data_IF_736294021258
#
_entry.id   IF_736294021258
#
_cell.length_a   1.000
_cell.length_b   1.000
_cell.length_c   1.000
_cell.angle_alpha   90.00
_cell.angle_beta   90.00
_cell.angle_gamma   90.00
#
_symmetry.space_group_name_H-M   'P 1'
#
loop_
_entity.id
_entity.type
_entity.pdbx_description
1 polymer ?
#
# COMPACT_ATOMS: atom_id res chain seq x y z
N UNK A 1 -8.25 -30.89 6.07
CA UNK A 1 -7.91 -29.99 7.59
C UNK A 1 -6.61 -28.98 6.93
N UNK A 2 -5.97 -29.31 5.56
CA UNK A 2 -4.92 -28.15 5.32
C UNK A 2 -5.71 -27.17 4.99
N UNK A 3 -6.87 -27.47 3.58
CA UNK A 3 -7.53 -26.02 3.58
C UNK A 3 -8.42 -25.68 4.42
N UNK A 4 -8.68 -26.00 5.65
CA UNK A 4 -9.30 -25.02 6.47
C UNK A 4 -8.09 -24.30 7.37
N UNK A 5 -7.22 -24.94 8.10
CA UNK A 5 -5.65 -23.86 8.26
C UNK A 5 -5.63 -22.36 7.01
N UNK A 6 -5.54 -22.65 5.90
CA UNK A 6 -5.91 -21.99 4.80
C UNK A 6 -6.64 -20.50 4.51
N UNK A 7 -7.70 -21.37 4.89
CA UNK A 7 -8.62 -20.13 5.12
C UNK A 7 -8.66 -19.42 6.07
N UNK A 8 -8.44 -19.93 7.45
CA UNK A 8 -8.15 -19.48 8.49
C UNK A 8 -7.21 -18.22 8.03
N UNK A 9 -5.91 -18.56 7.62
CA UNK A 9 -4.57 -17.67 7.40
C UNK A 9 -5.27 -16.48 6.80
N UNK A 10 -5.91 -16.97 5.16
CA UNK A 10 -6.43 -15.79 4.26
C UNK A 10 -7.38 -14.83 4.99
N UNK A 11 -8.39 -15.08 5.92
CA UNK A 11 -9.18 -14.76 6.87
C UNK A 11 -8.64 -13.68 7.58
N UNK A 12 -7.22 -14.25 8.44
CA UNK A 12 -6.59 -13.33 9.12
C UNK A 12 -6.23 -12.37 8.47
N UNK A 13 -5.30 -12.36 7.57
CA UNK A 13 -4.31 -11.77 6.83
C UNK A 13 -5.62 -9.79 5.85
N UNK A 14 -6.40 -11.13 5.52
CA UNK A 14 -7.54 -9.90 4.74
C UNK A 14 -7.92 -8.76 6.26
N UNK A 15 -8.43 -9.73 6.81
CA UNK A 15 -8.27 -9.31 8.30
C UNK A 15 -7.69 -7.72 8.96
N UNK A 16 -6.36 -8.21 8.71
CA UNK A 16 -5.56 -7.32 8.94
C UNK A 16 -5.01 -6.09 7.94
N UNK A 17 -5.50 -6.71 6.49
CA UNK A 17 -5.16 -5.43 5.70
C UNK A 17 -6.48 -4.69 5.87
N UNK A 18 -7.81 -4.71 6.26
CA UNK A 18 -8.89 -3.78 6.53
C UNK A 18 -8.32 -3.22 8.15
N UNK A 19 -7.97 -3.61 8.76
CA UNK A 19 -7.47 -2.40 9.86
C UNK A 19 -6.46 -1.53 9.84
N UNK A 20 -5.55 -2.32 8.80
CA UNK A 20 -4.18 -1.28 8.75
C UNK A 20 -4.67 -0.47 7.54
N UNK A 21 -5.33 -0.55 7.18
CA UNK A 21 -6.17 0.58 5.56
C UNK A 21 -7.22 1.17 6.57
N UNK A 22 -7.73 1.23 7.33
CA UNK A 22 -8.56 1.75 8.42
C UNK A 22 -7.83 2.85 8.97
N UNK A 23 -6.32 2.24 10.24
CA UNK A 23 -5.50 3.29 10.78
C UNK A 23 -5.17 3.95 9.64
N UNK A 24 -4.47 3.44 8.51
CA UNK A 24 -3.79 4.55 7.57
C UNK A 24 -4.55 5.80 6.90
N UNK A 25 -6.09 5.64 7.33
CA UNK A 25 -6.96 6.74 7.13
C UNK A 25 -7.13 7.46 8.00
N UNK A 26 -7.19 6.75 8.85
CA UNK A 26 -7.27 7.59 10.64
C UNK A 26 -5.84 8.67 10.79
N UNK A 27 -4.85 8.07 10.33
CA UNK A 27 -3.59 8.04 11.11
C UNK A 27 -2.98 9.45 9.85
N UNK A 28 -2.89 10.87 10.46
CA UNK A 28 -2.23 11.65 9.74
C UNK A 28 -2.93 13.09 10.56
N UNK A 29 -1.96 14.24 10.04
CA UNK A 29 -2.01 15.45 10.55
C UNK A 29 -3.18 16.48 11.32
N UNK A 30 -4.72 15.88 11.18
CA UNK A 30 -5.71 16.21 11.21
C UNK A 30 -6.24 15.06 12.13
N UNK A 31 -6.78 15.11 13.55
CA UNK A 31 -7.38 14.11 14.34
C UNK A 31 -8.55 13.66 13.55
N UNK A 32 -9.18 12.75 12.98
CA UNK A 32 -10.13 12.11 12.71
C UNK A 32 -10.77 10.99 13.26
N UNK A 33 -12.35 11.22 13.87
CA UNK A 33 -13.11 9.84 14.82
C UNK A 33 -13.52 9.22 13.40
N UNK A 34 -13.31 8.32 14.09
CA UNK A 34 -14.11 6.74 13.22
C UNK A 34 -15.44 7.54 13.03
N UNK A 35 -16.59 8.16 13.89
CA UNK A 35 -17.22 8.81 13.82
C UNK A 35 -17.37 9.88 12.10
N UNK A 36 -16.78 10.20 12.08
CA UNK A 36 -16.29 11.45 11.09
C UNK A 36 -16.08 10.24 9.79
N UNK A 37 -15.54 9.46 9.92
CA UNK A 37 -15.29 8.76 8.64
C UNK A 37 -16.71 8.31 7.86
N UNK A 38 -17.66 7.65 8.79
CA UNK A 38 -19.42 7.20 8.29
C UNK A 38 -20.01 8.71 8.00
N UNK A 39 -19.51 9.85 8.87
CA UNK A 39 -20.10 11.23 8.03
C UNK A 39 -19.59 11.77 7.02
N UNK A 40 -18.54 11.62 6.53
CA UNK A 40 -18.15 11.97 4.95
C UNK A 40 -18.77 12.13 4.15
N UNK A 41 -19.74 11.20 3.93
CA UNK A 41 -20.73 11.41 2.33
C UNK A 41 -21.93 12.12 2.81
N UNK A 42 -21.98 12.46 3.89
CA UNK A 42 -23.43 13.49 4.28
C UNK A 42 -23.26 14.64 4.95
N UNK A 43 -22.53 14.93 5.20
CA UNK A 43 -21.81 16.19 6.29
C UNK A 43 -21.13 17.27 5.46
N UNK A 44 -21.43 18.51 5.19
CA UNK A 44 -20.93 19.43 4.65
C UNK A 44 -19.93 20.28 6.05
N UNK A 45 -19.66 19.82 6.47
CA UNK A 45 -18.87 20.35 7.94
C UNK A 45 -17.80 20.51 7.88
N UNK A 46 -16.93 19.95 7.28
CA UNK A 46 -15.27 20.16 6.81
C UNK A 46 -14.70 19.95 5.38
N UNK A 47 -14.68 21.02 4.77
CA UNK A 47 -14.12 20.89 3.13
C UNK A 47 -12.85 20.13 3.07
N UNK A 48 -12.09 21.04 3.73
CA UNK A 48 -10.90 20.56 4.09
C UNK A 48 -10.06 18.93 4.95
N UNK A 49 -11.05 18.72 5.64
CA UNK A 49 -10.85 17.38 6.07
C UNK A 49 -11.72 16.12 5.09
N UNK A 50 -12.47 16.66 4.41
CA UNK A 50 -12.98 15.76 3.29
C UNK A 50 -11.97 15.49 1.70
N UNK A 51 -11.39 16.44 1.91
CA UNK A 51 -10.01 17.26 0.73
C UNK A 51 -9.02 16.22 0.82
N UNK A 52 -8.11 16.11 2.46
CA UNK A 52 -7.27 15.60 2.49
C UNK A 52 -7.45 14.21 2.67
N UNK A 53 -8.62 13.46 2.93
CA UNK A 53 -8.98 12.22 3.03
C UNK A 53 -9.20 11.69 1.31
N UNK A 54 -9.39 12.15 0.71
CA UNK A 54 -9.83 11.50 -0.44
C UNK A 54 -8.52 11.83 -2.05
N UNK A 55 -8.15 13.64 -1.53
CA UNK A 55 -6.89 13.95 -2.31
C UNK A 55 -5.33 13.24 -2.29
N UNK A 56 -5.62 12.81 -0.36
CA UNK A 56 -4.16 12.47 -0.12
C UNK A 56 -4.21 10.97 0.44
N UNK A 57 -4.87 10.86 1.45
CA UNK A 57 -4.75 9.91 2.34
C UNK A 57 -5.57 8.45 1.70
N UNK A 58 -6.27 8.77 0.76
CA UNK A 58 -6.84 7.45 -0.04
C UNK A 58 -6.00 6.86 -1.03
N UNK A 59 -5.23 7.78 -2.01
CA UNK A 59 -4.77 7.60 -3.17
C UNK A 59 -3.22 6.99 -2.37
N UNK A 60 -2.68 7.73 -1.53
CA UNK A 60 -1.44 7.29 -0.79
C UNK A 60 -1.56 5.62 0.14
N UNK A 61 -3.04 5.32 0.85
CA UNK A 61 -3.28 3.82 0.92
C UNK A 61 -3.32 2.85 0.08
N UNK A 62 -3.81 3.48 -1.28
CA UNK A 62 -4.26 2.50 -2.18
C UNK A 62 -2.88 1.88 -2.60
N UNK A 63 -1.76 3.13 -3.11
CA UNK A 63 -0.11 2.98 -3.59
C UNK A 63 0.16 2.31 -2.66
N UNK A 64 -0.02 2.34 -1.33
CA UNK A 64 0.65 1.39 -0.89
C UNK A 64 0.21 0.18 -0.14
N UNK A 65 -1.41 -0.29 -0.93
CA UNK A 65 -1.43 -2.16 -1.10
C UNK A 65 -1.06 -2.43 -2.33
N UNK A 66 -0.96 -1.50 -3.13
CA UNK A 66 -0.38 -1.89 -5.05
C UNK A 66 0.96 -1.82 -4.99
N UNK A 67 1.70 -1.26 -4.36
CA UNK A 67 3.14 -1.64 -4.18
C UNK A 67 3.28 -2.33 -3.38
N UNK A 68 3.00 -2.67 -2.07
CA UNK A 68 3.23 -3.99 -1.52
C UNK A 68 2.85 -5.17 -1.92
N UNK A 69 2.21 -5.66 -2.83
CA UNK A 69 0.91 -6.48 -3.57
C UNK A 69 2.28 -6.68 -4.50
N UNK A 70 2.45 -5.79 -5.44
CA UNK A 70 3.60 -5.77 -6.27
C UNK A 70 4.54 -6.55 -6.31
N UNK A 71 5.37 -6.03 -4.76
CA UNK A 71 6.59 -6.36 -3.97
C UNK A 71 6.41 -7.76 -3.79
N UNK A 72 4.90 -8.23 -3.03
CA UNK A 72 5.05 -9.91 -3.11
C UNK A 72 5.10 -10.52 -4.30
N UNK A 73 4.50 -10.01 -4.82
CA UNK A 73 4.21 -10.96 -6.35
C UNK A 73 5.52 -11.27 -6.65
N UNK A 74 6.51 -9.79 -7.10
CA UNK A 74 7.50 -9.80 -7.35
C UNK A 74 8.92 -10.61 -7.01
N UNK A 75 8.11 -10.70 -5.71
CA UNK A 75 9.43 -11.65 -4.33
C UNK A 75 8.73 -13.19 -5.09
N UNK A 76 7.65 -14.00 -4.71
CA UNK A 76 7.54 -14.94 -5.08
C UNK A 76 7.77 -15.42 -6.69
N UNK A 77 7.10 -14.95 -7.39
CA UNK A 77 8.04 -14.87 -8.94
C UNK A 77 9.45 -15.11 -9.11
N UNK A 78 9.97 -14.65 -8.47
CA UNK A 78 11.82 -14.53 -8.30
C UNK A 78 12.41 -15.85 -7.29
N UNK A 79 11.29 -15.98 -6.51
CA UNK A 79 11.95 -17.15 -4.96
C UNK A 79 11.10 -18.59 -6.34
N UNK A 80 10.18 -18.47 -7.30
CA UNK A 80 9.90 -19.62 -7.77
C UNK A 80 10.88 -20.10 -9.07
N UNK A 81 11.38 -18.75 -9.93
CA UNK A 81 12.15 -18.52 -11.38
C UNK A 81 13.61 -18.97 -11.02
N UNK A 82 14.13 -18.25 -9.67
CA UNK A 82 15.51 -19.06 -9.27
C UNK A 82 15.38 -20.67 -8.48
N UNK A 83 14.10 -20.92 -8.17
CA UNK A 83 13.91 -22.07 -7.03
C UNK A 83 15.01 -22.31 -5.84
N UNK A 84 14.70 -20.42 -5.40
CA UNK A 84 15.52 -20.20 -4.35
C UNK A 84 14.85 -19.06 -2.93
N UNK A 85 14.41 -20.04 -2.15
CA UNK A 85 13.53 -19.29 -1.21
C UNK A 85 14.50 -18.17 -0.45
N UNK A 86 15.32 -18.10 -0.85
CA UNK A 86 16.30 -16.79 -0.45
C UNK A 86 16.23 -15.62 -1.56
N UNK A 87 15.86 -15.65 -2.57
CA UNK A 87 16.15 -14.99 -3.75
C UNK A 87 15.01 -13.60 -3.90
N UNK A 88 16.01 -12.55 -3.82
CA UNK A 88 14.92 -11.02 -3.30
C UNK A 88 15.69 -10.48 -4.57
N UNK A 89 14.58 -9.76 -5.24
CA UNK A 89 14.28 -9.00 -6.72
C UNK A 89 15.51 -7.61 -6.58
N UNK A 90 15.75 -7.24 -5.51
CA UNK A 90 16.48 -5.93 -5.86
C UNK A 90 17.92 -6.81 -5.72
N UNK A 91 18.50 -8.27 -6.00
CA UNK A 91 19.95 -8.64 -6.29
C UNK A 91 19.53 -8.61 -7.81
N UNK A 92 18.89 -8.17 -8.25
CA UNK A 92 18.99 -8.68 -9.96
C UNK A 92 19.27 -6.76 -10.37
N UNK A 93 19.55 -6.25 -9.62
CA UNK A 93 19.78 -4.34 -10.06
C UNK A 93 18.54 -3.67 -10.68
N UNK A 94 17.03 -4.10 -10.15
CA UNK A 94 16.06 -3.75 -10.97
C UNK A 94 15.72 -2.00 -10.34
N UNK A 95 16.22 -2.39 -8.88
CA UNK A 95 15.95 -1.22 -7.87
C UNK A 95 17.20 -0.18 -7.90
N UNK A 96 18.58 -0.47 -8.29
CA UNK A 96 19.80 0.47 -9.46
C UNK A 96 18.87 1.00 -10.66
N UNK A 97 18.26 0.35 -11.37
CA UNK A 97 17.73 0.66 -12.58
C UNK A 97 16.94 1.75 -12.22
N UNK A 98 16.24 1.50 -11.40
CA UNK A 98 14.56 2.32 -10.88
C UNK A 98 15.45 3.77 -10.37
N UNK A 99 16.68 4.08 -9.41
CA UNK A 99 17.16 4.67 -8.62
C UNK A 99 17.79 5.53 -9.78
N UNK A 100 19.09 5.17 -10.73
CA UNK A 100 19.24 5.65 -12.11
C UNK A 100 18.07 6.30 -12.91
N UNK A 101 16.64 6.00 -13.41
CA UNK A 101 15.83 6.30 -14.44
C UNK A 101 15.26 7.60 -13.49
N UNK A 102 14.74 7.70 -12.08
CA UNK A 102 14.58 8.71 -11.41
C UNK A 102 15.31 9.99 -11.36
N UNK A 103 16.87 9.54 -10.76
CA UNK A 103 17.63 10.65 -10.65
C UNK A 103 18.41 11.24 -11.66
N UNK A 104 18.15 10.76 -13.07
CA UNK A 104 18.16 10.87 -14.39
C UNK A 104 16.90 11.87 -14.65
N UNK A 105 15.83 11.53 -14.63
CA UNK A 105 14.20 12.26 -14.62
C UNK A 105 14.51 13.76 -13.85
N UNK A 106 15.14 13.27 -12.96
CA UNK A 106 15.17 15.01 -11.96
C UNK A 106 16.00 15.67 -12.31
N UNK A 107 17.22 15.36 -13.08
CA UNK A 107 18.59 15.99 -13.68
C UNK A 107 17.71 16.67 -14.79
N UNK A 108 17.22 16.19 -15.24
CA UNK A 108 16.42 16.75 -16.76
C UNK A 108 15.78 17.64 -16.73
N UNK A 109 14.96 17.81 -15.55
CA UNK A 109 14.14 18.84 -15.26
C UNK A 109 12.65 18.30 -15.53
N UNK A 110 12.46 17.01 -15.65
CA UNK A 110 11.00 16.13 -15.67
C UNK A 110 10.30 15.81 -14.82
N UNK A 111 10.54 16.45 -13.44
CA UNK A 111 10.12 16.55 -12.08
C UNK A 111 9.57 17.94 -11.80
#
# INVERSE_FOLDING_TARGET
MIAFRQILLICTLALLAICAALFSLLSGSVELTLADLFRLPTATQSELATQIIFDIRLPRTASAFVVGGLLSLAGVIMQVLLRNPLADPYILGVSGGAAVGALSASLLGAC
#
